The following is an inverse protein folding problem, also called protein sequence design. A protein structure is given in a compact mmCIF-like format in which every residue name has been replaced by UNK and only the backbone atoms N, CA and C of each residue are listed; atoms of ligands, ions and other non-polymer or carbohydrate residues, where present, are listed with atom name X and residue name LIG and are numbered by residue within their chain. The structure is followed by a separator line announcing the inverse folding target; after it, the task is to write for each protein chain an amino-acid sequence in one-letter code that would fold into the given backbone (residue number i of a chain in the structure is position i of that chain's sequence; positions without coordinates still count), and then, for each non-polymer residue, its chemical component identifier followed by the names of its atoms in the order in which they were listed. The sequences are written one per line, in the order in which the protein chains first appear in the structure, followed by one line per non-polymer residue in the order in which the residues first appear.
data_IF_775590535088
#
_entry.id   IF_775590535088
#
_cell.length_a   1.000
_cell.length_b   1.000
_cell.length_c   1.000
_cell.angle_alpha   90.00
_cell.angle_beta   90.00
_cell.angle_gamma   90.00
#
_symmetry.space_group_name_H-M   'P 1'
#
loop_
_entity.id
_entity.type
_entity.pdbx_description
1 polymer ?
#
# COMPACT_ATOMS: atom_id res chain seq x y z
N UNK A 1 -6.94 11.48 24.13
CA UNK A 1 -7.88 11.08 22.55
C UNK A 1 -6.34 10.40 21.97
N UNK A 2 -6.40 8.92 21.71
CA UNK A 2 -5.71 8.34 20.99
C UNK A 2 -5.50 8.58 19.62
N UNK A 3 -3.81 9.12 19.28
CA UNK A 3 -3.42 9.17 18.18
C UNK A 3 -3.83 8.24 16.88
N UNK A 4 -4.72 8.11 16.33
CA UNK A 4 -4.75 7.03 15.07
C UNK A 4 -3.93 8.50 14.52
N UNK A 5 -2.84 8.56 14.55
CA UNK A 5 -1.93 8.23 13.52
C UNK A 5 -1.68 8.15 12.00
N UNK A 6 -1.83 8.96 11.11
CA UNK A 6 -2.01 8.74 9.88
C UNK A 6 -1.99 7.68 8.93
N UNK A 7 -2.66 5.90 9.00
CA UNK A 7 -1.94 5.03 8.50
C UNK A 7 -3.14 4.81 7.84
N UNK A 8 -2.85 5.34 6.76
CA UNK A 8 -3.78 5.03 5.10
C UNK A 8 -3.49 3.32 4.85
N UNK A 9 -4.74 2.54 5.52
CA UNK A 9 -4.58 1.27 5.21
C UNK A 9 -5.88 1.25 3.87
N UNK A 10 -5.21 0.30 2.98
CA UNK A 10 -6.35 0.46 2.21
C UNK A 10 -6.59 -1.22 2.15
N UNK A 11 -7.48 -1.54 2.29
CA UNK A 11 -7.63 -2.95 1.42
C UNK A 11 -8.29 -3.28 0.26
N UNK A 12 -7.88 -4.77 -0.19
CA UNK A 12 -7.78 -4.93 -1.96
C UNK A 12 -9.40 -3.97 -2.37
N UNK A 13 -10.16 -4.47 -1.80
CA UNK A 13 -11.78 -4.27 -2.48
C UNK A 13 -11.83 -2.91 -2.55
N UNK A 14 -11.72 -1.98 -1.60
CA UNK A 14 -11.07 -0.40 -2.07
C UNK A 14 -10.48 0.09 -3.03
N UNK A 15 -9.36 -0.64 -3.12
CA UNK A 15 -8.28 -0.61 -4.34
C UNK A 15 -9.11 -0.89 -5.32
N UNK A 16 -9.50 -2.03 -5.55
CA UNK A 16 -10.50 -2.07 -7.29
C UNK A 16 -11.50 -0.95 -6.98
N UNK A 17 -12.49 -0.83 -6.17
CA UNK A 17 -13.28 0.30 -6.30
C UNK A 17 -13.00 1.69 -6.91
N UNK A 18 -11.79 1.94 -6.88
CA UNK A 18 -10.70 3.06 -7.28
C UNK A 18 -10.40 2.81 -8.24
N UNK A 19 -10.23 1.63 -9.13
CA UNK A 19 -9.83 1.27 -10.69
C UNK A 19 -10.50 0.14 -11.30
N UNK A 20 -11.78 0.76 -11.50
CA UNK A 20 -12.98 0.41 -11.96
C UNK A 20 -12.27 -0.48 -13.57
N UNK A 21 -11.31 0.27 -14.16
CA UNK A 21 -10.97 0.23 -15.50
C UNK A 21 -9.88 -1.04 -15.61
N UNK A 22 -9.38 -1.45 -14.15
CA UNK A 22 -8.57 -2.05 -14.05
C UNK A 22 -9.01 -3.85 -13.59
N UNK A 23 -8.73 -4.91 -14.20
CA UNK A 23 -9.52 -6.14 -13.85
C UNK A 23 -8.38 -6.22 -12.16
N UNK A 24 -9.93 -7.16 -11.32
CA UNK A 24 -8.75 -7.20 -10.20
C UNK A 24 -8.07 -8.23 -10.25
N UNK A 25 -7.07 -9.11 -11.30
CA UNK A 25 -6.67 -10.30 -11.13
C UNK A 25 -5.26 -9.25 -11.59
N UNK A 26 -5.44 -8.13 -12.50
CA UNK A 26 -4.15 -7.32 -13.33
C UNK A 26 -4.09 -6.85 -11.75
N UNK A 27 -4.81 -6.43 -11.19
CA UNK A 27 -4.35 -5.19 -9.66
C UNK A 27 -3.76 -5.93 -8.96
N UNK A 28 -4.18 -7.39 -8.67
CA UNK A 28 -3.27 -8.41 -7.59
C UNK A 28 -1.95 -8.45 -8.25
N UNK A 29 -1.50 -8.57 -9.19
CA UNK A 29 -0.34 -8.47 -9.97
C UNK A 29 0.33 -7.26 -9.76
N UNK A 30 -0.42 -6.26 -10.01
CA UNK A 30 0.44 -4.93 -9.78
C UNK A 30 0.46 -4.63 -8.12
N UNK A 31 -0.39 -4.77 -7.03
CA UNK A 31 -0.19 -5.03 -5.82
C UNK A 31 0.86 -5.88 -5.50
N UNK A 32 1.06 -7.19 -6.20
CA UNK A 32 2.14 -8.25 -5.50
C UNK A 32 3.60 -7.70 -5.90
N UNK A 33 3.73 -6.86 -7.21
CA UNK A 33 5.37 -6.09 -7.70
C UNK A 33 5.37 -5.17 -6.47
N UNK A 34 4.29 -3.94 -5.91
CA UNK A 34 4.86 -3.29 -5.41
C UNK A 34 5.34 -3.78 -3.99
N UNK A 35 5.01 -5.52 -3.66
CA UNK A 35 4.93 -5.83 -2.30
C UNK A 35 6.34 -6.36 -2.36
N UNK A 36 6.98 -6.82 -3.82
CA UNK A 36 8.09 -7.66 -4.32
C UNK A 36 8.97 -6.29 -3.94
N UNK A 37 8.38 -5.17 -4.13
CA UNK A 37 9.48 -4.05 -4.15
C UNK A 37 9.92 -3.31 -2.78
N UNK A 38 9.19 -3.93 -1.86
CA UNK A 38 9.05 -3.22 -0.51
C UNK A 38 8.45 -2.02 -0.66
N UNK A 39 7.61 -1.20 -1.38
CA UNK A 39 7.11 -0.05 -0.99
C UNK A 39 6.32 -0.18 -0.75
N UNK A 40 5.24 -1.40 -0.45
CA UNK A 40 3.88 -1.50 0.38
C UNK A 40 4.33 -3.11 1.19
N UNK A 41 3.50 -3.01 1.98
CA UNK A 41 3.06 -4.48 2.78
C UNK A 41 1.88 -5.05 3.13
N UNK A 42 1.57 -6.25 2.90
CA UNK A 42 0.21 -6.79 3.18
C UNK A 42 0.50 -7.45 4.70
N UNK A 43 -1.03 -6.27 5.16
CA UNK A 43 -0.44 -6.57 6.99
C UNK A 43 -2.03 -7.14 7.49
N UNK A 44 -1.82 -8.08 8.02
CA UNK A 44 -2.84 -8.94 8.41
C UNK A 44 -3.34 -10.52 7.70
N UNK A 45 -3.65 -11.30 8.14
CA UNK A 45 -3.71 -12.78 7.09
C UNK A 45 -5.53 -12.30 7.00
N UNK A 46 -5.85 -13.56 5.43
CA UNK A 46 -7.09 -13.90 5.05
C UNK A 46 -7.59 -12.63 4.51
N UNK A 47 -9.16 -12.39 4.84
CA UNK A 47 -10.01 -11.33 4.14
C UNK A 47 -10.32 -10.18 5.24
N UNK A 48 -9.57 -10.03 5.95
CA UNK A 48 -9.29 -8.75 6.97
C UNK A 48 -7.74 -8.42 6.23
N UNK A 49 -7.07 -8.64 5.57
CA UNK A 49 -5.62 -8.10 5.47
C UNK A 49 -5.84 -6.49 4.18
N UNK A 50 -5.15 -6.02 5.04
CA UNK A 50 -5.11 -4.35 4.10
C UNK A 50 -3.50 -4.05 3.60
N UNK A 51 -3.87 -3.75 3.09
CA UNK A 51 -2.43 -2.63 2.27
C UNK A 51 -1.90 -1.76 2.64
N UNK A 52 -0.51 -1.76 3.46
CA UNK A 52 0.42 0.04 3.57
C UNK A 52 1.66 -0.06 3.73
N UNK A 53 1.52 1.18 3.27
CA UNK A 53 2.66 2.45 2.48
C UNK A 53 3.58 1.52 3.83
N UNK A 54 4.87 1.07 2.76
CA UNK A 54 6.06 0.64 3.56
C UNK A 54 6.68 2.32 3.64
N UNK A 55 7.15 3.37 4.80
CA UNK A 55 7.91 4.10 4.96
C UNK A 55 8.97 3.47 3.91
N UNK A 56 9.43 4.05 2.70
CA UNK A 56 10.30 4.23 1.93
C UNK A 56 11.93 4.57 2.76
N UNK A 57 12.53 4.09 3.15
CA UNK A 57 13.83 4.94 3.15
C UNK A 57 14.24 5.88 2.06
N UNK A 58 13.27 6.43 1.43
CA UNK A 58 14.45 7.60 0.14
C UNK A 58 14.99 8.61 1.24
N UNK A 59 16.45 7.61 1.46
CA UNK A 59 17.41 9.11 1.95
C UNK A 59 16.60 10.14 1.04
N UNK A 60 15.81 11.30 0.83
CA UNK A 60 15.97 12.40 0.49
C UNK A 60 17.70 13.12 0.67
N UNK A 61 17.97 13.06 -0.54
CA UNK A 61 19.41 13.80 0.26
C UNK A 61 18.82 15.21 0.40
N UNK A 62 18.90 16.06 1.65
CA UNK A 62 19.24 17.37 1.43
C UNK A 62 20.25 17.64 1.12
N UNK A 63 20.65 17.78 -0.07
CA UNK A 63 21.21 19.04 -0.47
C UNK A 63 20.46 20.40 0.04
N UNK A 64 20.82 20.50 1.30
CA UNK A 64 21.28 21.95 1.63
C UNK A 64 22.48 22.53 0.77
N UNK A 65 22.72 22.59 -0.13
CA UNK A 65 23.15 23.91 -0.40
C UNK A 65 22.82 25.80 -0.50
#
# INVERSE_FOLDING_TARGET
MNALNERVFCRFKELAALFPETSQRTLRYNVQKLVDKKMIERVGNGPGSFLKLKKGQHKHGTTRT
#
